data_IF_817266779961
#
_entry.id   IF_817266779961
#
_cell.length_a   1.000
_cell.length_b   1.000
_cell.length_c   1.000
_cell.angle_alpha   90.00
_cell.angle_beta   90.00
_cell.angle_gamma   90.00
#
_symmetry.space_group_name_H-M   'P 1'
#
loop_
_entity.id
_entity.type
_entity.pdbx_description
1 polymer ?
#
# COMPACT_ATOMS: atom_id res chain seq x y z
N UNK A 1 19.82 6.08 -37.30
CA UNK A 1 18.50 6.32 -38.07
C UNK A 1 16.68 6.33 -37.01
N UNK A 2 16.28 7.75 -37.50
CA UNK A 2 15.09 8.12 -36.51
C UNK A 2 13.77 7.30 -37.02
N UNK A 3 13.26 8.12 -36.20
CA UNK A 3 11.62 7.13 -36.49
C UNK A 3 10.98 8.36 -37.58
N UNK A 4 11.78 9.69 -37.94
CA UNK A 4 11.22 10.67 -38.95
C UNK A 4 11.98 10.20 -40.46
N UNK A 5 11.91 8.75 -40.22
CA UNK A 5 12.39 8.16 -41.76
C UNK A 5 11.06 7.48 -42.49
N UNK A 6 10.00 7.46 -41.54
CA UNK A 6 9.04 6.76 -41.81
C UNK A 6 7.47 7.51 -42.53
N UNK A 7 7.70 9.16 -43.13
CA UNK A 7 7.23 9.95 -43.20
C UNK A 7 7.61 10.07 -45.22
N UNK A 8 8.32 9.06 -45.51
CA UNK A 8 8.77 9.62 -46.56
C UNK A 8 8.81 8.41 -47.83
N UNK A 9 7.84 7.61 -47.13
CA UNK A 9 7.06 6.27 -47.87
C UNK A 9 5.61 6.72 -48.20
N UNK A 10 5.17 5.37 -49.72
CA UNK A 10 4.20 5.95 -50.41
C UNK A 10 2.65 6.48 -49.49
N UNK A 11 1.84 7.08 -49.84
CA UNK A 11 0.61 7.41 -48.96
C UNK A 11 -0.37 6.27 -48.77
N UNK A 12 -0.18 5.11 -49.17
CA UNK A 12 -0.88 3.76 -48.51
C UNK A 12 -0.71 3.30 -46.77
N UNK A 13 0.72 4.18 -46.52
CA UNK A 13 1.09 4.39 -44.87
C UNK A 13 0.00 4.78 -44.28
N UNK A 14 0.12 6.49 -44.71
CA UNK A 14 -0.75 7.18 -43.45
C UNK A 14 -1.96 7.10 -43.16
N UNK A 15 -2.51 6.20 -44.01
CA UNK A 15 -3.96 6.14 -43.40
C UNK A 15 -4.54 4.74 -42.77
N UNK A 16 -3.65 4.12 -42.08
CA UNK A 16 -3.08 2.81 -41.35
C UNK A 16 -4.54 3.40 -40.22
N UNK A 17 -5.27 2.83 -40.04
CA UNK A 17 -6.53 2.85 -38.97
C UNK A 17 -5.79 2.88 -37.03
N UNK A 18 -4.58 1.99 -37.49
CA UNK A 18 -3.91 1.33 -36.50
C UNK A 18 -3.00 2.92 -35.58
N UNK A 19 -2.56 3.76 -36.65
CA UNK A 19 -1.56 4.96 -36.09
C UNK A 19 -2.79 6.00 -35.90
N UNK A 20 -4.01 6.08 -36.34
CA UNK A 20 -5.23 7.08 -35.92
C UNK A 20 -5.24 6.50 -34.15
N UNK A 21 -5.71 5.54 -33.77
CA UNK A 21 -6.21 5.48 -32.72
C UNK A 21 -5.04 5.22 -31.27
N UNK A 22 -3.74 5.49 -32.11
CA UNK A 22 -2.97 5.91 -31.15
C UNK A 22 -2.48 6.98 -30.38
N UNK A 23 -3.02 7.96 -31.44
CA UNK A 23 -2.95 9.69 -31.26
C UNK A 23 -4.08 10.31 -31.16
N UNK A 24 -4.83 9.94 -31.06
CA UNK A 24 -6.62 10.37 -30.73
C UNK A 24 -7.65 9.22 -30.29
N UNK A 25 -7.60 9.25 -28.88
CA UNK A 25 -8.53 8.24 -28.02
C UNK A 25 -10.07 8.67 -28.84
N UNK A 26 -10.07 7.85 -29.55
CA UNK A 26 -11.51 7.93 -30.19
C UNK A 26 -12.87 7.92 -28.80
N UNK A 27 -13.35 9.10 -28.96
CA UNK A 27 -14.82 9.15 -28.38
C UNK A 27 -15.70 9.50 -29.68
N UNK A 28 -16.44 8.02 -30.10
CA UNK A 28 -17.55 7.84 -30.93
C UNK A 28 -17.43 6.89 -30.85
N UNK A 29 -18.89 5.96 -30.75
CA UNK A 29 -20.48 6.90 -30.87
C UNK A 29 -21.35 6.25 -29.80
N UNK A 30 -22.29 7.94 -29.78
CA UNK A 30 -23.24 7.81 -28.74
C UNK A 30 -24.30 7.96 -29.74
N UNK A 31 -25.02 6.60 -29.95
CA UNK A 31 -26.56 6.86 -30.49
C UNK A 31 -27.20 5.40 -30.59
N UNK A 32 -28.01 5.82 -29.53
CA UNK A 32 -29.16 5.45 -29.36
C UNK A 32 -29.83 3.59 -29.94
N UNK A 33 -29.46 2.79 -28.71
CA UNK A 33 -30.79 2.16 -28.70
C UNK A 33 -31.08 1.37 -27.32
N UNK A 34 -32.20 1.75 -26.40
CA UNK A 34 -32.63 1.59 -25.68
C UNK A 34 -33.20 0.00 -26.07
N UNK A 35 -33.17 -1.68 -25.49
CA UNK A 35 -34.15 -1.50 -24.40
C UNK A 35 -34.09 -2.84 -23.40
N UNK A 36 -34.55 -2.24 -22.03
CA UNK A 36 -35.10 -2.69 -20.61
C UNK A 36 -34.66 -4.04 -20.56
N UNK A 37 -33.92 -4.48 -19.81
CA UNK A 37 -33.88 -5.49 -18.82
C UNK A 37 -33.03 -5.95 -17.58
N UNK A 38 -33.58 -5.81 -16.21
CA UNK A 38 -33.09 -6.24 -14.93
C UNK A 38 -31.67 -6.29 -14.22
N UNK A 39 -32.03 -5.04 -12.95
CA UNK A 39 -31.33 -5.22 -11.76
C UNK A 39 -29.92 -5.82 -11.97
N UNK A 40 -28.76 -5.21 -11.03
CA UNK A 40 -28.59 -5.01 -9.99
C UNK A 40 -27.02 -4.43 -10.08
N UNK A 41 -27.24 -3.39 -8.97
CA UNK A 41 -25.66 -3.36 -7.76
C UNK A 41 -24.74 -2.54 -8.58
N UNK A 42 -24.47 -1.14 -8.55
CA UNK A 42 -23.81 -0.52 -7.96
C UNK A 42 -22.07 -0.53 -8.18
N UNK A 43 -21.63 -0.26 -9.02
CA UNK A 43 -20.09 0.30 -8.97
C UNK A 43 -20.02 2.12 -8.63
N UNK A 44 -19.81 2.33 -7.58
CA UNK A 44 -18.69 3.62 -7.34
C UNK A 44 -17.67 3.40 -7.54
N UNK A 45 -17.06 4.02 -8.75
CA UNK A 45 -16.02 4.29 -9.39
C UNK A 45 -15.47 4.92 -8.27
N UNK A 46 -14.90 4.34 -6.55
CA UNK A 46 -13.93 5.47 -5.60
C UNK A 46 -12.62 5.21 -6.52
N UNK A 47 -12.76 6.97 -6.44
CA UNK A 47 -11.03 7.06 -7.26
C UNK A 47 -9.98 6.82 -6.14
N UNK A 48 -8.75 5.76 -6.57
CA UNK A 48 -7.98 5.87 -6.37
C UNK A 48 -7.19 6.92 -5.49
N UNK A 49 -7.70 7.24 -4.52
CA UNK A 49 -7.33 8.03 -3.61
C UNK A 49 -6.18 7.77 -3.20
N UNK A 50 -4.84 7.77 -3.00
CA UNK A 50 -3.56 7.57 -2.56
C UNK A 50 -3.48 7.26 -0.90
N UNK A 51 -4.96 7.04 -0.77
CA UNK A 51 -4.91 6.69 1.30
C UNK A 51 -4.83 5.99 1.67
N UNK A 52 -3.90 5.05 2.60
CA UNK A 52 -4.19 4.15 3.05
C UNK A 52 -5.41 3.70 3.35
N UNK A 53 -6.05 2.58 3.41
CA UNK A 53 -7.09 1.61 3.37
C UNK A 53 -6.90 0.96 4.65
N UNK A 54 -7.67 0.68 5.69
CA UNK A 54 -8.06 0.19 6.61
C UNK A 54 -7.47 0.24 8.31
N UNK A 55 -7.24 -0.91 8.93
CA UNK A 55 -6.55 -0.55 10.35
C UNK A 55 -5.27 -1.55 10.98
N UNK A 56 -4.76 -0.93 11.27
CA UNK A 56 -3.69 -2.12 12.22
C UNK A 56 -3.79 -2.17 13.19
N UNK A 57 -3.66 -3.59 14.22
CA UNK A 57 -3.70 -3.76 15.30
C UNK A 57 -2.00 -4.17 15.93
N UNK A 58 -1.62 -3.12 16.78
CA UNK A 58 -0.62 -3.47 17.36
C UNK A 58 -0.78 -3.53 18.68
N UNK A 59 0.43 -4.00 19.71
CA UNK A 59 0.89 -4.04 20.50
C UNK A 59 1.92 -3.58 20.99
N UNK A 60 2.25 -2.26 21.57
CA UNK A 60 3.87 -2.33 21.77
C UNK A 60 4.17 -1.97 23.44
N UNK A 61 5.28 -2.27 23.62
CA UNK A 61 5.75 -1.97 25.42
C UNK A 61 7.22 -2.11 25.36
N UNK A 62 7.66 -1.86 26.33
CA UNK A 62 9.21 -1.52 26.83
C UNK A 62 9.62 -2.55 27.96
N UNK A 63 10.16 -3.46 27.87
CA UNK A 63 10.65 -4.12 29.26
C UNK A 63 11.73 -5.02 28.93
N UNK A 64 12.73 -5.17 29.68
CA UNK A 64 13.70 -5.55 29.95
C UNK A 64 15.08 -5.32 28.89
N UNK A 65 14.70 -3.89 28.85
CA UNK A 65 16.15 -3.82 27.86
C UNK A 65 15.37 -3.20 26.15
N UNK A 66 13.91 -4.26 26.29
CA UNK A 66 14.21 -3.87 24.47
C UNK A 66 12.38 -3.22 24.28
N UNK A 67 12.42 -2.67 23.38
CA UNK A 67 11.23 -2.18 23.01
C UNK A 67 10.24 -3.30 21.71
N UNK A 68 9.53 -3.86 22.10
CA UNK A 68 8.95 -5.17 21.74
C UNK A 68 7.55 -4.18 21.34
N UNK A 69 7.40 -4.74 19.90
CA UNK A 69 6.42 -4.55 18.71
C UNK A 69 5.37 -5.57 18.53
N UNK A 70 4.57 -6.15 18.74
CA UNK A 70 3.93 -7.28 18.39
C UNK A 70 2.55 -6.58 17.17
N UNK A 71 2.88 -7.31 16.02
CA UNK A 71 1.72 -7.04 15.03
C UNK A 71 1.07 -8.14 15.24
N UNK A 72 -0.63 -7.53 15.55
CA UNK A 72 -1.44 -8.43 15.71
C UNK A 72 -2.68 -8.75 14.33
N UNK A 73 -3.12 -7.68 13.73
CA UNK A 73 -4.15 -8.01 12.90
C UNK A 73 -4.35 -6.89 11.89
N UNK A 74 -3.90 -7.16 10.39
CA UNK A 74 -5.24 -5.44 9.89
C UNK A 74 -6.21 -6.06 9.27
N UNK A 75 -7.27 -5.24 8.96
CA UNK A 75 -8.36 -4.99 8.71
C UNK A 75 -9.09 -3.91 7.27
N UNK A 76 -9.56 -4.45 6.41
CA UNK A 76 -10.25 -3.74 5.42
C UNK A 76 -9.07 -3.55 4.48
N UNK A 77 -7.82 -3.91 4.63
CA UNK A 77 -6.73 -3.89 3.32
C UNK A 77 -7.59 -3.89 2.04
N UNK A 78 -6.72 -2.54 1.25
CA UNK A 78 -6.94 -2.54 -0.05
C UNK A 78 -7.23 -3.55 -0.72
N UNK A 79 -7.47 -3.97 -1.73
CA UNK A 79 -7.34 -5.20 -2.86
C UNK A 79 -6.09 -4.48 -4.23
N UNK A 80 -5.83 -5.65 -4.64
CA UNK A 80 -4.88 -5.03 -5.59
C UNK A 80 -5.50 -4.21 -6.88
N UNK A 81 -4.94 -3.49 -7.79
CA UNK A 81 -5.42 -3.41 -8.69
C UNK A 81 -5.69 -4.28 -9.67
N UNK A 82 -5.63 -5.74 -9.90
CA UNK A 82 -6.61 -7.01 -10.24
C UNK A 82 -7.88 -7.19 -9.22
N UNK A 83 -8.16 -6.52 -8.63
CA UNK A 83 -9.11 -6.79 -7.55
C UNK A 83 -9.36 -7.89 -6.82
N UNK A 84 -7.97 -8.37 -6.36
CA UNK A 84 -7.75 -9.39 -5.71
C UNK A 84 -6.90 -9.23 -4.37
N UNK A 85 -7.56 -9.94 -3.32
CA UNK A 85 -6.63 -9.85 -1.87
C UNK A 85 -5.22 -9.75 -1.84
N UNK A 86 -4.82 -8.75 -1.24
CA UNK A 86 -3.18 -8.76 -1.12
C UNK A 86 -2.54 -10.01 -0.63
N UNK A 87 -1.39 -9.62 -0.86
CA UNK A 87 -0.34 -10.56 -0.31
C UNK A 87 0.10 -9.71 0.98
N UNK A 88 -0.52 -9.43 1.96
CA UNK A 88 0.01 -8.17 2.91
C UNK A 88 1.78 -9.04 3.96
N UNK A 89 2.28 -7.94 3.99
CA UNK A 89 3.32 -7.55 4.94
C UNK A 89 3.28 -6.52 5.83
N UNK A 90 4.46 -6.41 6.89
CA UNK A 90 4.51 -5.26 7.66
C UNK A 90 6.22 -5.05 7.84
N UNK A 91 5.85 -3.75 7.26
CA UNK A 91 7.89 -3.25 7.80
C UNK A 91 7.21 -2.37 9.12
N UNK A 92 8.43 -2.50 10.01
CA UNK A 92 8.88 -1.45 10.75
C UNK A 92 9.58 -0.53 10.80
N UNK A 93 9.67 0.24 11.00
CA UNK A 93 11.11 1.52 11.02
C UNK A 93 11.15 1.88 12.63
N UNK A 94 11.89 2.45 13.50
CA UNK A 94 12.15 3.41 14.68
C UNK A 94 12.69 4.97 13.42
N UNK A 95 11.74 5.86 13.61
CA UNK A 95 12.45 6.90 12.58
C UNK A 95 12.50 8.54 13.71
N UNK A 96 13.57 8.90 13.71
CA UNK A 96 14.62 9.33 12.60
C UNK A 96 15.70 7.82 12.75
N UNK A 97 15.99 7.25 11.40
CA UNK A 97 16.61 6.03 11.79
C UNK A 97 18.22 6.39 10.56
N UNK A 98 18.87 7.18 11.43
CA UNK A 98 20.19 7.62 11.11
C UNK A 98 21.35 6.15 10.23
N UNK A 99 21.20 5.27 11.16
CA UNK A 99 22.17 4.23 10.71
C UNK A 99 21.37 2.85 9.93
N UNK A 100 19.73 3.32 9.26
CA UNK A 100 19.53 2.68 8.70
C UNK A 100 19.13 1.29 8.73
N UNK A 101 19.20 1.01 10.38
CA UNK A 101 19.91 -0.84 10.27
C UNK A 101 17.91 -0.99 11.68
N UNK A 102 16.83 0.13 11.44
CA UNK A 102 16.00 -0.31 12.39
C UNK A 102 14.62 -0.95 11.85
N UNK A 103 15.03 -1.33 10.50
CA UNK A 103 13.98 -2.15 9.84
C UNK A 103 13.63 -3.46 10.19
N UNK A 104 12.60 -3.71 10.31
CA UNK A 104 12.12 -4.94 10.93
C UNK A 104 10.67 -5.30 9.74
N UNK A 105 10.46 -6.72 9.75
CA UNK A 105 9.03 -7.19 8.48
C UNK A 105 8.49 -7.99 9.32
N UNK A 106 7.27 -8.53 9.23
CA UNK A 106 6.36 -10.09 9.26
C UNK A 106 6.83 -10.90 8.24
N UNK A 107 6.33 -12.01 8.42
CA UNK A 107 6.14 -13.07 6.94
C UNK A 107 5.00 -12.07 5.91
N UNK A 108 4.97 -12.56 4.67
CA UNK A 108 3.97 -12.28 3.80
C UNK A 108 3.04 -13.19 4.06
N UNK A 109 1.72 -12.77 4.72
CA UNK A 109 0.57 -13.62 4.25
C UNK A 109 0.08 -13.67 2.77
N UNK A 110 -1.04 -14.67 2.39
CA UNK A 110 -1.19 -14.65 1.08
C UNK A 110 -2.60 -14.60 0.83
N UNK A 111 -3.38 -13.88 -0.45
CA UNK A 111 -4.38 -13.44 -0.44
C UNK A 111 -5.61 -13.09 0.69
N UNK A 112 -5.19 -12.16 1.74
CA UNK A 112 -5.72 -11.57 2.83
C UNK A 112 -6.10 -10.18 2.99
N UNK A 113 -7.24 -9.30 2.89
CA UNK A 113 -7.37 -8.61 3.32
C UNK A 113 -7.71 -7.99 4.72
N UNK A 114 -7.95 -9.09 5.79
CA UNK A 114 -7.99 -9.06 7.29
C UNK A 114 -6.98 -10.03 7.88
N UNK A 115 -5.45 -9.92 7.78
CA UNK A 115 -4.82 -11.07 7.92
C UNK A 115 -4.74 -10.56 9.97
N UNK A 116 -3.99 -11.96 9.83
CA UNK A 116 -3.98 -12.02 11.46
C UNK A 116 -1.93 -12.63 11.08
N UNK A 117 -1.01 -11.25 11.40
CA UNK A 117 0.15 -11.60 11.86
C UNK A 117 0.75 -12.71 12.90
N UNK A 118 0.30 -11.92 14.39
CA UNK A 118 0.98 -12.24 15.37
C UNK A 118 2.23 -12.45 15.47
N UNK A 119 2.96 -11.37 14.80
CA UNK A 119 4.66 -11.14 14.98
C UNK A 119 4.93 -10.39 15.85
N UNK A 120 6.04 -10.79 16.64
CA UNK A 120 6.45 -9.77 17.49
C UNK A 120 8.16 -9.14 17.09
N UNK A 121 8.14 -8.13 17.12
CA UNK A 121 9.52 -7.39 16.33
C UNK A 121 10.12 -6.53 17.59
N UNK A 122 11.44 -6.87 17.90
CA UNK A 122 12.19 -6.60 19.06
C UNK A 122 13.30 -5.10 18.78
N UNK A 123 13.67 -4.28 19.43
CA UNK A 123 14.49 -3.45 19.45
C UNK A 123 15.24 -3.38 20.54
N UNK A 124 16.45 -3.48 20.87
CA UNK A 124 17.47 -3.94 21.92
C UNK A 124 18.13 -2.20 22.12
N UNK A 125 17.31 -1.24 22.50
CA UNK A 125 18.29 0.21 22.69
C UNK A 125 17.60 0.69 23.81
N UNK A 126 18.63 2.19 24.85
CA UNK A 126 18.41 2.53 25.89
C UNK A 126 16.17 3.40 25.64
N UNK A 127 15.99 3.04 26.86
CA UNK A 127 14.58 3.51 27.02
C UNK A 127 14.67 5.11 26.27
N UNK A 128 15.56 5.96 26.46
CA UNK A 128 15.71 7.10 26.40
C UNK A 128 16.14 7.45 24.84
N UNK A 129 16.82 6.74 24.63
CA UNK A 129 16.88 6.90 23.01
C UNK A 129 15.54 6.62 22.17
N UNK A 130 14.74 5.46 22.99
CA UNK A 130 13.78 4.66 22.08
C UNK A 130 12.49 5.93 22.35
N UNK A 131 12.36 6.68 23.27
CA UNK A 131 11.63 7.92 23.69
C UNK A 131 11.83 9.05 22.06
N UNK A 132 12.68 9.28 21.96
CA UNK A 132 13.40 10.16 20.76
C UNK A 132 13.05 9.70 19.40
N UNK A 133 12.11 8.53 19.41
CA UNK A 133 11.84 7.88 18.07
C UNK A 133 10.09 7.84 17.81
N UNK A 134 10.25 7.77 16.45
CA UNK A 134 8.66 7.22 15.93
C UNK A 134 8.34 6.21 15.59
N UNK A 135 7.11 5.30 16.01
CA UNK A 135 7.57 4.12 15.14
C UNK A 135 6.83 4.40 13.94
N UNK A 136 7.46 3.59 13.20
CA UNK A 136 6.31 3.89 11.95
C UNK A 136 6.29 2.59 10.92
N UNK A 137 5.22 1.92 11.22
CA UNK A 137 4.59 1.07 10.67
C UNK A 137 3.83 0.54 9.34
N UNK A 138 4.41 0.58 8.14
CA UNK A 138 3.81 0.29 6.96
C UNK A 138 3.42 -1.14 6.36
N UNK A 139 2.32 -0.95 5.88
CA UNK A 139 1.90 -2.47 5.21
C UNK A 139 2.08 -2.31 3.88
N UNK A 140 2.54 -3.73 2.89
CA UNK A 140 2.51 -3.95 1.73
C UNK A 140 1.65 -5.08 1.28
N UNK A 141 1.57 -4.89 0.25
CA UNK A 141 1.06 -6.36 -0.90
C UNK A 141 2.75 -6.48 -1.50
N UNK A 142 3.21 -7.58 -1.21
CA UNK A 142 3.95 -8.62 -1.70
C UNK A 142 3.53 -9.20 -3.35
N UNK A 143 4.50 -8.28 -4.34
CA UNK A 143 4.09 -9.46 -5.35
C UNK A 143 5.70 -9.87 -6.16
N UNK A 144 5.74 -10.96 -6.47
CA UNK A 144 6.86 -11.66 -7.00
C UNK A 144 7.37 -11.15 -7.89
N UNK A 145 6.84 -10.89 -9.12
CA UNK A 145 6.78 -9.92 -11.06
C UNK A 145 7.05 -8.60 -10.54
N UNK A 146 6.56 -7.88 -10.00
CA UNK A 146 6.11 -6.45 -9.88
C UNK A 146 6.31 -5.81 -8.58
N UNK A 147 6.89 -4.49 -8.33
CA UNK A 147 7.39 -4.01 -7.53
C UNK A 147 6.46 -4.01 -6.14
N UNK A 148 6.63 -4.13 -5.17
CA UNK A 148 5.69 -4.44 -3.78
C UNK A 148 4.54 -2.84 -3.94
N UNK A 149 3.43 -3.03 -3.45
CA UNK A 149 2.26 -1.97 -3.49
C UNK A 149 2.62 -1.47 -1.93
N UNK A 150 2.31 -0.39 -1.93
CA UNK A 150 2.19 0.69 -0.46
C UNK A 150 0.77 0.83 -0.26
N UNK A 151 0.29 -0.21 1.16
CA UNK A 151 -1.46 -0.39 1.28
C UNK A 151 -1.52 0.93 2.34
N UNK A 152 -0.93 1.38 2.91
CA UNK A 152 -1.14 2.51 4.16
C UNK A 152 0.20 2.02 5.29
N UNK A 153 0.07 3.30 5.86
CA UNK A 153 1.28 2.87 7.51
C UNK A 153 0.23 3.67 8.20
N UNK A 154 0.85 3.75 9.58
CA UNK A 154 0.69 4.65 11.01
C UNK A 154 2.03 4.95 11.16
N UNK A 155 2.30 5.94 11.78
CA UNK A 155 3.19 7.11 12.72
C UNK A 155 3.23 6.80 13.82
N UNK A 156 3.83 6.63 14.90
CA UNK A 156 3.16 6.64 16.33
C UNK A 156 4.60 7.54 17.19
N UNK A 157 4.68 8.06 17.26
CA UNK A 157 5.95 8.94 18.36
C UNK A 157 6.02 8.35 20.10
N UNK A 158 6.84 7.69 20.06
CA UNK A 158 7.07 6.60 21.61
C UNK A 158 7.03 7.60 22.38
N UNK A 159 7.16 8.95 22.41
CA UNK A 159 7.00 9.38 23.65
C UNK A 159 6.12 9.62 24.00
N UNK A 160 4.83 9.66 23.14
CA UNK A 160 3.34 9.93 23.98
C UNK A 160 2.78 8.40 24.31
N UNK A 161 3.49 7.52 24.10
CA UNK A 161 2.98 6.02 24.58
C UNK A 161 3.55 5.96 26.02
N UNK A 162 2.64 5.50 27.17
CA UNK A 162 3.03 4.64 28.36
C UNK A 162 3.81 3.24 28.06
N UNK A 163 4.80 3.32 27.64
CA UNK A 163 5.69 2.31 27.16
C UNK A 163 6.60 1.04 28.52
N UNK A 164 6.11 1.70 29.67
CA UNK A 164 6.25 0.37 31.00
C UNK A 164 5.85 -0.51 30.69
N UNK A 165 4.23 -0.11 30.16
CA UNK A 165 2.81 -0.74 29.98
C UNK A 165 2.20 -0.96 28.61
N UNK A 166 1.71 -2.46 28.55
CA UNK A 166 1.17 -2.95 27.29
C UNK A 166 0.56 -1.88 26.26
N UNK A 167 0.67 -1.53 25.72
CA UNK A 167 -0.20 -0.14 24.70
C UNK A 167 -0.90 -1.00 23.60
N UNK A 168 -2.24 -1.58 24.02
CA UNK A 168 -2.93 -2.85 22.61
C UNK A 168 -4.08 -1.26 21.94
N UNK A 169 -3.67 -0.95 20.41
CA UNK A 169 -4.52 0.09 19.94
C UNK A 169 -4.46 -0.63 18.41
N UNK A 170 -5.80 -0.21 17.81
CA UNK A 170 -6.29 -0.53 16.48
C UNK A 170 -5.68 1.23 16.01
N UNK A 171 -4.78 1.40 14.99
CA UNK A 171 -4.48 2.34 14.22
C UNK A 171 -4.89 2.71 12.27
N UNK A 172 -5.79 3.10 12.29
CA UNK A 172 -5.93 3.79 10.40
C UNK A 172 -4.87 3.59 10.09
N UNK A 173 -5.04 2.86 9.05
CA UNK A 173 -3.24 2.98 7.72
C UNK A 173 -3.96 4.05 7.44
N UNK A 174 -2.84 5.32 6.58
CA UNK A 174 -2.82 6.50 6.39
C UNK A 174 -1.55 6.62 4.64
N UNK A 175 -1.80 7.56 4.25
CA UNK A 175 -0.50 7.66 3.15
C UNK A 175 0.26 8.42 4.06
N UNK A 176 1.52 8.09 3.85
CA UNK A 176 2.68 8.23 4.67
C UNK A 176 3.96 8.55 3.31
N UNK A 177 4.25 10.30 3.44
CA UNK A 177 5.04 10.51 2.66
C UNK A 177 6.56 10.32 2.54
N UNK A 178 7.26 9.83 1.59
CA UNK A 178 8.50 9.13 1.04
C UNK A 178 9.37 10.30 1.71
#
# INVERSE_FOLDING_TARGET
>A
MGLSSLFSLADEIAHSDLVYTFFHPLLRDQQDLEPQRTKHKGEAVESLDNSGSGSLKMSVQYAGGALSVLILHAQSLALTPQGLPPNPYVKVYLVPDPTKETKRKTRVLKRNSHPSFMEMLEYRLPLDVVKTRSLQATVWHYDSLQENQFLGGAVIPLASLPLREETVAWYPLQYIPR
#
